data_IF_086030414398
#
_entry.id   IF_086030414398
#
_cell.length_a   1.000
_cell.length_b   1.000
_cell.length_c   1.000
_cell.angle_alpha   90.00
_cell.angle_beta   90.00
_cell.angle_gamma   90.00
#
_symmetry.space_group_name_H-M   'P 1'
#
loop_
_entity.id
_entity.type
_entity.pdbx_description
1 polymer ?
#
# COMPACT_ATOMS: atom_id res chain seq x y z
N UNK A 1 15.94 -26.76 -16.44
CA UNK A 1 16.61 -25.56 -17.20
C UNK A 1 17.86 -25.61 -17.41
N UNK A 2 18.16 -25.61 -18.67
CA UNK A 2 20.13 -25.55 -19.06
C UNK A 2 20.46 -24.80 -18.58
N UNK A 3 21.82 -24.87 -18.35
CA UNK A 3 23.00 -24.23 -17.44
C UNK A 3 22.94 -22.77 -17.72
N UNK A 4 23.14 -22.69 -19.90
CA UNK A 4 22.93 -21.54 -20.87
C UNK A 4 21.62 -20.19 -19.91
N UNK A 5 20.33 -21.29 -19.88
CA UNK A 5 20.01 -19.68 -19.84
C UNK A 5 19.80 -19.55 -18.20
N UNK A 6 20.30 -20.26 -17.26
CA UNK A 6 20.44 -20.16 -15.40
C UNK A 6 21.61 -19.10 -15.66
N UNK A 7 22.75 -18.84 -16.23
CA UNK A 7 23.95 -18.02 -16.68
C UNK A 7 23.31 -16.73 -16.99
N UNK A 8 22.38 -16.17 -18.12
CA UNK A 8 21.67 -15.21 -18.47
C UNK A 8 20.86 -14.84 -17.80
N UNK A 9 20.00 -16.18 -17.03
CA UNK A 9 18.84 -15.06 -15.46
C UNK A 9 19.83 -14.28 -14.69
N UNK A 10 21.30 -14.92 -14.78
CA UNK A 10 22.05 -14.42 -13.70
C UNK A 10 22.46 -12.98 -13.66
N UNK A 11 23.02 -13.26 -15.23
CA UNK A 11 23.72 -11.60 -15.52
C UNK A 11 22.40 -10.75 -16.05
N UNK A 12 21.12 -10.86 -16.53
CA UNK A 12 20.03 -10.19 -16.07
C UNK A 12 20.09 -9.32 -14.76
N UNK A 13 19.67 -10.47 -13.87
CA UNK A 13 19.54 -10.07 -12.39
C UNK A 13 20.42 -9.26 -11.89
N UNK A 14 21.53 -9.49 -11.91
CA UNK A 14 23.04 -8.07 -11.66
C UNK A 14 22.65 -7.03 -12.45
N UNK A 15 22.09 -7.09 -13.87
CA UNK A 15 21.89 -5.59 -14.48
C UNK A 15 20.86 -5.07 -14.23
N UNK A 16 20.17 -5.74 -13.75
CA UNK A 16 19.02 -5.37 -13.59
C UNK A 16 18.76 -4.47 -11.66
N UNK A 17 19.97 -5.13 -10.79
CA UNK A 17 20.46 -4.80 -9.66
C UNK A 17 20.93 -3.33 -10.14
N UNK A 18 21.78 -3.46 -10.77
CA UNK A 18 23.36 -2.64 -10.92
C UNK A 18 21.51 -0.66 -11.48
N UNK A 19 20.96 -1.34 -12.31
CA UNK A 19 19.96 -0.18 -12.90
C UNK A 19 19.19 0.26 -11.87
N UNK A 20 18.38 -0.68 -10.89
CA UNK A 20 17.78 -0.24 -9.69
C UNK A 20 18.68 0.60 -7.99
N UNK A 21 19.47 0.11 -8.33
CA UNK A 21 20.81 0.88 -7.61
C UNK A 21 20.81 1.99 -8.18
N UNK A 22 20.77 2.08 -9.22
CA UNK A 22 21.40 3.53 -9.96
C UNK A 22 20.19 4.14 -9.64
N UNK A 23 19.03 4.25 -10.23
CA UNK A 23 17.32 4.62 -9.61
C UNK A 23 17.46 5.10 -8.45
N UNK A 24 17.68 4.26 -7.18
CA UNK A 24 17.82 4.68 -6.08
C UNK A 24 19.13 5.55 -5.66
N UNK A 25 20.11 5.71 -6.12
CA UNK A 25 20.56 6.88 -5.97
C UNK A 25 20.36 8.02 -6.46
N UNK A 26 19.47 8.35 -7.56
CA UNK A 26 19.33 9.16 -8.06
C UNK A 26 17.77 9.81 -7.58
N UNK A 27 17.57 9.44 -6.48
CA UNK A 27 16.21 9.79 -5.49
C UNK A 27 16.01 11.12 -5.87
N UNK A 28 14.28 11.35 -5.71
CA UNK A 28 13.62 12.60 -5.42
C UNK A 28 13.61 13.28 -6.45
N UNK A 29 14.76 12.74 -8.08
CA UNK A 29 14.49 13.89 -8.58
C UNK A 29 13.40 13.76 -10.33
N UNK A 30 12.51 12.71 -9.75
CA UNK A 30 11.11 12.41 -10.49
C UNK A 30 9.65 12.06 -9.99
N UNK A 31 10.21 12.85 -8.59
CA UNK A 31 8.64 13.45 -8.12
C UNK A 31 7.94 14.55 -8.41
N UNK A 32 8.55 15.35 -9.19
CA UNK A 32 8.06 16.66 -9.23
C UNK A 32 7.43 16.34 -10.73
N UNK A 33 5.70 16.38 -10.49
CA UNK A 33 4.96 16.74 -11.18
C UNK A 33 5.12 16.49 -13.39
N UNK A 34 5.85 16.70 -13.96
CA UNK A 34 5.79 17.01 -15.10
C UNK A 34 5.34 15.25 -16.24
N UNK A 35 5.10 15.45 -17.07
CA UNK A 35 4.73 14.20 -17.78
C UNK A 35 6.23 13.13 -18.27
N UNK A 36 7.01 14.13 -19.03
CA UNK A 36 8.05 13.33 -18.94
C UNK A 36 8.70 12.24 -17.77
N UNK A 37 8.61 12.71 -16.62
CA UNK A 37 9.18 11.97 -14.86
C UNK A 37 7.94 10.87 -15.05
N UNK A 38 6.63 11.09 -15.17
CA UNK A 38 5.30 10.12 -15.16
C UNK A 38 6.10 8.79 -15.91
N UNK A 39 6.10 9.23 -17.34
CA UNK A 39 6.94 7.90 -17.91
C UNK A 39 8.51 7.72 -17.32
N UNK A 40 8.83 8.45 -16.75
CA UNK A 40 10.22 7.36 -16.12
C UNK A 40 9.71 6.47 -15.12
N UNK A 41 8.35 7.27 -14.09
CA UNK A 41 8.16 6.38 -12.87
C UNK A 41 7.49 4.86 -13.43
N UNK A 42 6.67 5.01 -14.83
CA UNK A 42 6.45 3.95 -15.78
C UNK A 42 7.46 2.81 -15.89
N UNK A 43 8.66 3.72 -16.65
CA UNK A 43 9.74 2.42 -16.74
C UNK A 43 10.57 2.39 -15.41
N UNK A 44 10.78 2.61 -14.65
CA UNK A 44 11.03 2.11 -13.22
C UNK A 44 10.31 1.32 -12.72
N UNK A 45 8.93 1.37 -12.74
CA UNK A 45 8.06 -0.08 -12.58
C UNK A 45 8.45 -0.90 -13.16
N UNK A 46 8.40 -0.92 -14.44
CA UNK A 46 9.10 -1.93 -15.42
C UNK A 46 10.13 -2.87 -14.76
N UNK A 47 11.33 -1.79 -14.59
CA UNK A 47 12.75 -2.58 -14.61
C UNK A 47 12.11 -3.19 -12.82
N UNK A 48 11.62 -2.97 -12.06
CA UNK A 48 11.36 -3.97 -10.58
C UNK A 48 10.19 -5.07 -11.09
N UNK A 49 9.68 -4.80 -12.03
CA UNK A 49 8.60 -5.84 -12.29
C UNK A 49 9.18 -6.87 -12.73
N UNK A 50 10.13 -6.43 -13.81
CA UNK A 50 11.58 -7.50 -14.61
C UNK A 50 12.10 -8.05 -13.59
N UNK A 51 12.72 -7.67 -12.71
CA UNK A 51 14.08 -7.79 -11.45
C UNK A 51 13.14 -8.98 -10.83
N UNK A 52 11.28 -8.47 -10.14
CA UNK A 52 10.83 -9.54 -9.89
C UNK A 52 10.81 -10.98 -10.33
N UNK A 53 10.65 -11.38 -11.37
CA UNK A 53 10.46 -11.93 -12.17
C UNK A 53 11.33 -12.87 -12.61
N UNK A 54 12.85 -12.35 -12.90
CA UNK A 54 13.94 -13.11 -13.43
C UNK A 54 14.32 -13.45 -11.44
N UNK A 55 13.93 -12.62 -10.14
CA UNK A 55 14.37 -13.45 -8.99
C UNK A 55 13.56 -14.88 -8.52
N UNK A 56 12.12 -14.92 -9.63
CA UNK A 56 11.12 -15.71 -9.28
C UNK A 56 11.77 -17.08 -10.40
N UNK A 57 12.10 -16.58 -11.37
CA UNK A 57 12.87 -17.82 -12.09
C UNK A 57 14.33 -18.29 -11.84
N UNK A 58 14.87 -17.38 -10.68
CA UNK A 58 16.04 -18.46 -10.45
C UNK A 58 15.63 -18.88 -9.41
N UNK A 59 14.55 -19.28 -8.37
CA UNK A 59 13.99 -19.39 -7.36
C UNK A 59 14.68 -18.62 -6.09
N UNK A 60 14.35 -17.29 -6.21
CA UNK A 60 15.22 -16.32 -5.22
C UNK A 60 13.89 -15.75 -4.70
N UNK A 61 12.80 -16.47 -3.82
CA UNK A 61 11.39 -16.05 -3.10
C UNK A 61 11.78 -14.82 -2.64
N UNK A 62 12.97 -14.98 -1.55
CA UNK A 62 13.13 -14.07 -0.75
C UNK A 62 13.28 -12.47 -1.81
N UNK A 63 14.02 -12.32 -2.49
CA UNK A 63 14.58 -11.04 -3.37
C UNK A 63 13.15 -10.74 -3.97
N UNK A 64 13.06 -11.78 -4.47
CA UNK A 64 11.25 -11.33 -5.13
C UNK A 64 10.86 -10.60 -4.63
N UNK A 65 10.24 -11.01 -3.23
CA UNK A 65 9.53 -9.74 -1.62
C UNK A 65 10.29 -8.73 -1.79
N UNK A 66 11.44 -8.49 -1.50
CA UNK A 66 12.59 -7.65 -0.96
C UNK A 66 12.39 -6.13 -2.49
N UNK A 67 12.42 -6.57 -3.38
CA UNK A 67 12.46 -5.93 -4.57
C UNK A 67 10.78 -5.25 -4.79
N UNK A 68 9.79 -6.59 -4.84
CA UNK A 68 8.46 -5.82 -4.56
C UNK A 68 8.25 -4.72 -3.16
N UNK A 69 8.75 -5.43 -2.40
CA UNK A 69 8.53 -3.80 -1.27
C UNK A 69 9.36 -2.74 -1.04
N UNK A 70 10.58 -2.79 -1.81
CA UNK A 70 11.22 -1.93 -2.44
C UNK A 70 10.68 -0.77 -3.21
N UNK A 71 10.21 -1.62 -4.68
CA UNK A 71 8.93 -0.84 -5.36
C UNK A 71 7.60 -0.36 -5.06
N UNK A 72 7.34 -0.94 -4.16
CA UNK A 72 6.14 -0.25 -2.96
C UNK A 72 6.47 1.03 -2.26
N UNK A 73 7.53 1.00 -1.77
CA UNK A 73 8.08 1.74 -0.61
C UNK A 73 8.79 2.91 -0.75
N UNK A 74 9.78 3.16 -2.46
CA UNK A 74 10.00 4.20 -2.71
C UNK A 74 9.56 5.60 -2.68
N UNK A 75 8.49 6.12 -3.28
CA UNK A 75 7.40 6.80 -3.28
C UNK A 75 6.84 7.35 -2.12
N UNK A 76 6.12 6.54 -1.40
CA UNK A 76 5.99 6.72 -0.14
C UNK A 76 7.16 7.16 1.11
N UNK A 77 8.26 6.03 1.03
CA UNK A 77 8.95 6.89 1.96
C UNK A 77 9.73 8.08 1.33
N UNK A 78 9.96 8.07 0.45
CA UNK A 78 10.54 9.96 -0.19
C UNK A 78 9.36 11.23 0.40
N UNK A 79 7.87 10.94 0.12
CA UNK A 79 6.92 11.72 0.30
C UNK A 79 6.82 12.06 1.77
N UNK A 80 6.95 10.56 2.91
CA UNK A 80 7.15 10.94 4.12
C UNK A 80 8.20 11.75 4.65
N UNK A 81 9.44 11.44 3.89
CA UNK A 81 10.74 11.76 4.29
C UNK A 81 10.76 13.17 3.56
N UNK A 82 9.69 13.51 2.93
CA UNK A 82 9.47 15.07 2.70
C UNK A 82 8.91 16.09 3.43
N UNK A 83 7.50 15.59 3.50
CA UNK A 83 6.87 15.84 4.53
C UNK A 83 7.25 15.92 6.05
N UNK A 84 8.21 15.35 6.46
CA UNK A 84 8.69 15.09 8.14
C UNK A 84 8.17 14.31 8.83
N UNK A 85 7.05 13.59 8.21
CA UNK A 85 5.61 13.33 8.71
C UNK A 85 5.81 11.72 9.92
N UNK A 86 7.39 11.05 9.43
CA UNK A 86 7.98 9.90 10.46
C UNK A 86 9.50 10.21 10.67
N UNK A 87 9.60 12.11 10.38
CA UNK A 87 11.60 12.04 11.15
C UNK A 87 10.88 13.01 12.19
N UNK A 88 9.59 13.38 12.45
CA UNK A 88 8.89 14.07 14.10
C UNK A 88 9.83 12.73 15.05
N UNK A 89 11.00 12.88 15.59
CA UNK A 89 11.43 12.20 16.91
C UNK A 89 12.88 11.57 16.61
N UNK A 90 13.06 11.25 15.39
CA UNK A 90 14.16 9.76 15.12
C UNK A 90 15.30 10.51 14.57
N UNK A 91 15.26 12.17 13.65
CA UNK A 91 16.63 13.03 13.07
C UNK A 91 16.92 14.11 14.19
N UNK A 92 18.00 14.43 14.21
CA UNK A 92 18.47 16.10 14.52
C UNK A 92 17.66 16.74 13.89
N UNK A 93 17.72 17.70 14.29
CA UNK A 93 17.15 19.27 13.98
C UNK A 93 18.35 19.59 12.88
N UNK A 94 19.51 19.72 13.22
CA UNK A 94 20.57 20.16 12.28
C UNK A 94 20.75 19.78 10.68
N UNK A 95 20.44 17.92 10.43
CA UNK A 95 20.63 17.07 9.70
C UNK A 95 19.18 16.78 8.69
N UNK A 96 18.03 17.31 10.02
CA UNK A 96 17.20 17.64 8.97
C UNK A 96 16.50 19.01 8.10
N UNK A 97 17.47 20.27 8.82
CA UNK A 97 17.75 21.52 8.32
C UNK A 97 19.18 21.26 6.56
N UNK A 98 20.13 20.25 7.43
CA UNK A 98 20.83 20.01 5.98
C UNK A 98 20.25 19.22 5.04
N UNK A 99 19.45 18.16 5.25
CA UNK A 99 18.51 17.42 3.70
C UNK A 99 17.85 18.78 3.40
N UNK A 100 17.34 19.76 3.65
CA UNK A 100 16.48 20.51 2.83
C UNK A 100 17.39 21.51 2.38
N UNK A 101 18.06 21.63 2.61
CA UNK A 101 19.14 22.53 2.05
C UNK A 101 19.40 21.93 0.90
N UNK A 102 20.16 20.57 1.15
CA UNK A 102 20.31 20.13 -0.25
C UNK A 102 19.45 19.76 -1.23
N UNK A 103 18.37 19.20 -0.87
CA UNK A 103 17.52 19.14 -1.75
C UNK A 103 17.61 20.58 -2.56
N UNK A 104 17.03 21.53 -2.01
CA UNK A 104 16.65 22.87 -3.09
C UNK A 104 18.01 23.21 -3.75
N UNK A 105 19.20 22.98 -3.63
CA UNK A 105 20.55 22.80 -3.97
C UNK A 105 20.75 21.76 -5.34
N UNK A 106 20.29 20.68 -4.80
CA UNK A 106 20.04 19.53 -6.03
C UNK A 106 19.09 20.44 -7.24
N UNK A 107 17.92 21.14 -6.86
CA UNK A 107 16.56 21.25 -7.88
C UNK A 107 17.46 22.57 -8.57
N UNK A 108 18.20 23.49 -7.68
CA UNK A 108 18.95 24.60 -8.60
C UNK A 108 19.56 23.96 -9.91
N UNK A 109 20.45 22.82 -9.15
CA UNK A 109 21.76 22.72 -10.24
C UNK A 109 21.02 21.50 -11.35
N UNK A 110 19.66 20.95 -11.37
CA UNK A 110 18.83 20.35 -12.10
C UNK A 110 18.57 21.42 -13.30
N UNK A 111 17.89 22.61 -12.65
CA UNK A 111 17.71 23.54 -13.93
C UNK A 111 18.59 24.19 -14.64
N UNK A 112 19.88 24.10 -13.74
CA UNK A 112 20.79 24.97 -14.25
C UNK A 112 21.57 23.76 -15.84
N UNK A 113 21.20 22.72 -15.20
CA UNK A 113 22.34 21.28 -16.12
C UNK A 113 21.27 21.34 -17.04
N UNK A 114 19.57 21.44 -17.22
CA UNK A 114 19.00 21.43 -18.42
C UNK A 114 19.44 22.42 -19.65
N UNK A 115 19.77 23.75 -18.97
CA UNK A 115 19.74 24.62 -19.81
C UNK A 115 21.07 24.56 -20.47
N UNK A 116 22.22 23.81 -20.02
CA UNK A 116 23.34 23.45 -20.39
C UNK A 116 23.74 23.19 -21.75
N UNK A 117 24.60 23.22 -22.57
CA UNK A 117 25.03 22.51 -23.88
C UNK A 117 25.88 21.44 -23.34
N UNK A 118 26.53 21.52 -22.66
CA UNK A 118 28.07 20.82 -22.51
C UNK A 118 27.64 20.41 -20.43
N UNK A 119 26.83 19.73 -20.15
CA UNK A 119 26.22 19.56 -19.40
C UNK A 119 27.33 18.95 -18.18
N UNK A 120 27.77 19.36 -16.74
CA UNK A 120 28.79 19.02 -15.74
C UNK A 120 28.27 18.16 -14.86
N UNK A 121 27.99 16.93 -14.58
CA UNK A 121 27.00 16.26 -13.27
C UNK A 121 27.71 15.95 -12.08
N UNK A 122 29.41 16.59 -12.45
CA UNK A 122 30.45 16.45 -10.88
C UNK A 122 29.78 17.27 -9.99
N UNK A 123 29.55 18.33 -9.88
CA UNK A 123 28.52 19.28 -8.75
C UNK A 123 27.31 18.50 -8.35
N UNK A 124 26.33 18.10 -8.80
CA UNK A 124 25.26 17.53 -9.04
C UNK A 124 25.32 16.25 -8.17
N UNK A 125 26.21 15.29 -8.33
CA UNK A 125 26.61 14.21 -8.01
C UNK A 125 26.83 14.55 -6.60
N UNK A 126 28.19 15.09 -6.15
CA UNK A 126 28.68 15.47 -4.39
C UNK A 126 27.28 15.93 -4.39
N UNK A 127 26.25 16.63 -4.66
CA UNK A 127 25.23 16.55 -3.64
C UNK A 127 24.14 15.79 -3.47
N UNK A 128 24.24 15.05 -4.31
CA UNK A 128 23.56 13.53 -3.94
C UNK A 128 24.20 12.94 -3.07
N UNK A 129 25.30 12.41 -3.54
CA UNK A 129 26.30 11.49 -2.38
C UNK A 129 25.83 11.82 -1.14
N UNK A 130 25.68 13.36 -0.77
CA UNK A 130 25.63 14.13 0.53
C UNK A 130 24.85 13.41 1.38
N UNK A 131 23.56 14.09 0.27
CA UNK A 131 22.09 13.71 0.55
C UNK A 131 22.14 12.10 0.81
N UNK A 132 22.51 11.46 0.18
CA UNK A 132 22.19 9.91 0.31
C UNK A 132 22.97 9.44 1.65
N UNK A 133 23.83 10.09 1.95
CA UNK A 133 24.68 9.56 3.35
C UNK A 133 23.92 9.93 4.12
N UNK A 134 23.36 11.22 4.34
CA UNK A 134 22.52 12.13 5.59
C UNK A 134 21.36 11.07 5.77
N UNK A 135 20.79 10.39 5.21
CA UNK A 135 19.56 9.98 4.93
C UNK A 135 19.41 8.71 3.89
N UNK A 136 20.52 7.58 3.87
CA UNK A 136 20.38 6.42 3.41
C UNK A 136 18.83 5.39 3.37
N UNK A 137 18.54 5.23 2.16
CA UNK A 137 17.38 3.88 2.26
C UNK A 137 18.05 3.06 2.82
N UNK A 138 17.02 2.58 3.90
CA UNK A 138 16.93 1.58 4.18
C UNK A 138 15.82 0.54 3.42
N UNK A 139 16.09 -0.75 3.18
CA UNK A 139 15.03 -1.74 2.55
C UNK A 139 14.58 -2.65 3.19
N UNK A 140 13.41 -2.61 3.62
CA UNK A 140 13.29 -4.02 4.61
C UNK A 140 13.45 -5.26 3.70
N UNK A 141 14.57 -6.67 4.50
CA UNK A 141 14.63 -7.95 4.11
C UNK A 141 13.64 -8.50 4.73
N UNK A 142 13.53 -9.75 3.74
CA UNK A 142 12.96 -10.56 4.32
C UNK A 142 12.88 -11.54 6.13
N UNK A 143 13.53 -11.69 6.26
CA UNK A 143 13.63 -11.41 7.46
C UNK A 143 12.93 -10.52 8.52
N UNK A 144 13.61 -9.66 8.09
CA UNK A 144 12.90 -8.52 9.09
C UNK A 144 11.09 -8.68 8.99
N UNK A 145 10.82 -8.80 7.29
CA UNK A 145 9.16 -8.83 7.10
C UNK A 145 9.13 -10.31 8.37
N UNK A 146 9.39 -11.27 8.16
CA UNK A 146 8.97 -12.64 9.05
C UNK A 146 8.68 -11.46 10.23
N UNK A 147 9.55 -11.15 11.22
CA UNK A 147 9.61 -10.22 12.20
C UNK A 147 8.73 -9.43 12.53
N UNK A 148 7.94 -8.90 12.02
CA UNK A 148 6.67 -8.26 12.42
C UNK A 148 5.82 -8.77 12.44
N UNK A 149 5.70 -9.77 12.42
CA UNK A 149 4.48 -11.20 12.51
C UNK A 149 4.85 -12.02 13.84
N UNK A 150 3.76 -12.21 14.82
CA UNK A 150 4.06 -13.46 15.41
C UNK A 150 3.78 -14.98 15.06
N UNK A 151 3.24 -15.80 15.61
CA UNK A 151 3.27 -17.31 15.76
C UNK A 151 1.49 -17.37 14.94
N UNK A 152 0.55 -16.42 15.76
CA UNK A 152 -0.27 -16.62 15.44
C UNK A 152 -0.89 -15.30 13.80
N UNK A 153 0.04 -14.82 13.46
CA UNK A 153 -0.41 -13.76 12.57
C UNK A 153 0.28 -14.35 11.26
N UNK A 154 -0.44 -13.70 9.86
CA UNK A 154 0.42 -13.88 8.84
C UNK A 154 -0.30 -13.18 7.61
N UNK A 155 0.80 -12.80 6.62
CA UNK A 155 0.41 -11.96 5.59
C UNK A 155 0.43 -12.37 4.41
N UNK A 156 -0.37 -12.12 3.74
CA UNK A 156 -0.91 -12.12 2.44
C UNK A 156 -0.74 -10.74 1.70
N UNK A 157 0.25 -11.20 0.57
CA UNK A 157 0.82 -10.37 -0.25
C UNK A 157 0.37 -10.30 -1.55
N UNK A 158 -0.33 -9.86 -2.20
CA UNK A 158 -0.83 -9.02 -3.62
C UNK A 158 0.68 -8.59 -4.29
N UNK A 159 0.70 -9.55 -5.35
CA UNK A 159 1.21 -8.40 -6.74
C UNK A 159 1.06 -8.46 -7.79
N UNK A 160 0.96 -7.96 -8.83
CA UNK A 160 0.38 -7.88 -10.30
C UNK A 160 1.16 -7.37 -11.29
N UNK A 161 1.54 -8.81 -11.94
CA UNK A 161 2.42 -8.49 -13.11
C UNK A 161 1.81 -8.56 -14.81
N UNK A 162 2.22 -8.36 -15.78
CA UNK A 162 1.52 -8.31 -17.07
C UNK A 162 1.09 -9.26 -17.21
N UNK A 163 1.09 -10.27 -16.85
CA UNK A 163 0.46 -11.79 -17.52
C UNK A 163 -0.36 -12.57 -16.63
N UNK A 164 -0.37 -12.33 -14.72
CA UNK A 164 -0.83 -12.73 -13.87
C UNK A 164 -0.52 -12.39 -12.86
N UNK A 165 -1.52 -12.44 -11.58
CA UNK A 165 -1.20 -11.92 -10.36
C UNK A 165 -0.37 -12.79 -9.36
N UNK A 166 0.48 -13.18 -8.22
CA UNK A 166 0.91 -13.89 -7.13
C UNK A 166 0.54 -13.14 -6.18
N UNK A 167 0.12 -14.31 -4.99
CA UNK A 167 0.27 -13.96 -3.99
C UNK A 167 1.17 -15.00 -3.32
N UNK A 168 1.90 -14.01 -1.86
CA UNK A 168 2.76 -14.16 -1.38
C UNK A 168 2.10 -14.58 0.15
N UNK A 169 2.39 -16.08 0.72
CA UNK A 169 1.91 -16.12 1.91
C UNK A 169 3.36 -15.98 2.87
N UNK A 170 3.29 -15.10 3.74
CA UNK A 170 4.40 -15.21 4.50
C UNK A 170 3.75 -15.24 6.38
N UNK A 171 5.05 -16.12 6.89
CA UNK A 171 4.56 -16.73 8.34
C UNK A 171 6.29 -16.36 9.46
N UNK A 172 5.75 -16.76 10.18
CA UNK A 172 7.15 -16.34 11.20
C UNK A 172 7.93 -17.22 11.04
N UNK A 173 7.98 -18.35 10.90
CA UNK A 173 8.80 -19.31 11.14
C UNK A 173 9.36 -19.83 9.99
N UNK A 174 8.64 -19.48 8.58
CA UNK A 174 9.33 -20.10 7.10
C UNK A 174 10.40 -19.32 6.54
N UNK A 175 11.56 -19.95 6.28
CA UNK A 175 12.40 -19.66 5.24
C UNK A 175 11.94 -19.01 4.27
N UNK A 176 11.09 -18.76 3.77
CA UNK A 176 10.76 -18.46 2.04
C UNK A 176 9.09 -18.51 2.25
N UNK A 177 8.42 -17.23 1.22
CA UNK A 177 7.38 -17.35 1.30
C UNK A 177 6.68 -17.80 0.30
N UNK A 178 5.12 -18.75 0.91
CA UNK A 178 4.36 -19.33 0.06
C UNK A 178 4.25 -18.91 -1.41
N UNK A 179 4.25 -18.93 -2.73
CA UNK A 179 3.73 -18.52 -3.35
C UNK A 179 2.80 -19.11 -4.41
N UNK A 180 1.50 -18.41 -4.58
CA UNK A 180 0.35 -19.00 -5.15
C UNK A 180 0.60 -18.13 -6.56
N UNK A 181 0.24 -18.52 -7.52
CA UNK A 181 0.05 -17.74 -9.07
C UNK A 181 -1.27 -18.45 -9.60
N UNK A 182 -1.68 -16.81 -10.14
CA UNK A 182 -3.13 -16.85 -10.95
C UNK A 182 -2.67 -17.57 -12.46
N UNK A 183 -3.87 -17.63 -13.33
CA UNK A 183 -3.58 -17.81 -14.73
C UNK A 183 -3.46 -16.38 -15.09
N UNK A 184 -3.56 -16.19 -16.71
CA UNK A 184 -3.67 -14.77 -17.43
C UNK A 184 -4.99 -14.68 -17.44
N UNK A 185 -6.00 -15.90 -17.60
CA UNK A 185 -7.42 -15.35 -17.73
C UNK A 185 -7.97 -14.58 -16.27
N UNK A 186 -6.97 -15.16 -15.02
CA UNK A 186 -7.66 -14.56 -13.75
C UNK A 186 -6.92 -13.19 -13.56
N UNK A 187 -6.32 -12.68 -14.17
CA UNK A 187 -5.70 -11.30 -14.47
C UNK A 187 -6.48 -10.66 -15.32
N UNK A 188 -7.20 -11.44 -16.59
CA UNK A 188 -8.28 -10.59 -17.19
C UNK A 188 -9.32 -10.41 -16.73
N UNK A 189 -9.84 -10.98 -15.78
CA UNK A 189 -11.03 -11.71 -15.23
C UNK A 189 -11.31 -10.18 -14.12
N UNK A 190 -10.34 -10.08 -13.41
CA UNK A 190 -9.76 -9.48 -12.63
C UNK A 190 -9.73 -7.56 -12.73
N UNK A 191 -9.37 -7.51 -13.99
CA UNK A 191 -9.15 -6.19 -14.33
C UNK A 191 -10.68 -6.24 -15.19
N UNK A 192 -11.39 -6.63 -15.84
CA UNK A 192 -12.90 -6.40 -16.06
C UNK A 192 -13.74 -6.42 -14.92
N UNK A 193 -13.37 -7.36 -13.84
CA UNK A 193 -14.11 -7.37 -12.87
C UNK A 193 -14.08 -5.63 -12.15
N UNK A 194 -12.61 -5.52 -11.85
CA UNK A 194 -12.69 -4.05 -11.48
C UNK A 194 -13.45 -3.04 -12.17
N UNK A 195 -13.08 -2.99 -13.79
CA UNK A 195 -13.87 -1.64 -14.57
C UNK A 195 -15.42 -1.88 -14.29
N UNK A 196 -15.97 -2.86 -14.32
CA UNK A 196 -17.32 -3.35 -13.81
C UNK A 196 -17.82 -2.49 -12.90
N UNK A 197 -16.89 -2.54 -11.55
CA UNK A 197 -16.95 -2.52 -10.20
C UNK A 197 -17.06 -0.95 -9.74
N UNK A 198 -16.19 -0.29 -10.47
CA UNK A 198 -15.81 1.30 -10.28
C UNK A 198 -16.76 2.01 -11.45
N UNK A 199 -17.38 1.60 -12.56
CA UNK A 199 -18.42 1.79 -13.55
C UNK A 199 -19.65 1.94 -12.73
N UNK A 200 -19.99 0.56 -11.60
CA UNK A 200 -21.38 0.36 -10.77
C UNK A 200 -21.30 1.52 -10.08
N UNK A 201 -20.16 1.71 -9.03
CA UNK A 201 -20.28 2.35 -8.37
C UNK A 201 -20.02 3.63 -7.86
N UNK A 202 -19.51 4.30 -8.97
CA UNK A 202 -19.36 5.50 -9.22
C UNK A 202 -20.79 5.92 -10.07
N UNK A 203 -21.28 5.71 -11.02
CA UNK A 203 -22.58 5.48 -11.65
C UNK A 203 -23.83 6.17 -11.07
N UNK A 204 -24.08 6.07 -9.55
CA UNK A 204 -25.43 6.90 -8.79
C UNK A 204 -24.41 8.57 -8.81
N UNK A 205 -23.42 8.73 -8.68
CA UNK A 205 -22.72 10.26 -8.68
C UNK A 205 -22.91 10.75 -9.88
N UNK A 206 -22.77 10.15 -10.83
CA UNK A 206 -22.54 10.38 -12.19
C UNK A 206 -24.02 10.80 -12.91
N UNK A 207 -25.33 10.24 -12.22
CA UNK A 207 -26.38 10.89 -12.68
C UNK A 207 -26.79 12.01 -13.15
N UNK A 208 -27.80 11.58 -13.43
CA UNK A 208 -28.47 13.13 -13.83
C UNK A 208 -29.77 13.82 -13.20
N UNK A 209 -30.49 13.03 -12.48
CA UNK A 209 -31.55 12.91 -11.90
C UNK A 209 -31.58 12.57 -10.65
N UNK A 210 -32.17 12.66 -9.61
CA UNK A 210 -32.16 12.09 -8.46
C UNK A 210 -32.91 11.01 -8.01
N UNK A 211 -33.71 10.41 -9.57
CA UNK A 211 -34.74 8.97 -9.84
C UNK A 211 -33.43 8.45 -10.26
N UNK A 212 -32.74 8.70 -11.02
CA UNK A 212 -31.41 7.56 -11.50
C UNK A 212 -30.86 7.34 -10.67
N UNK A 213 -30.37 8.17 -9.88
CA UNK A 213 -29.42 8.16 -8.92
C UNK A 213 -29.96 7.40 -7.72
N UNK A 214 -31.08 7.12 -7.16
CA UNK A 214 -31.62 6.31 -6.46
C UNK A 214 -31.95 5.01 -6.83
N UNK A 215 -31.89 5.04 -8.29
CA UNK A 215 -32.18 3.41 -9.36
C UNK A 215 -30.76 2.94 -9.33
N UNK A 216 -29.78 3.28 -9.89
CA UNK A 216 -28.37 3.38 -10.16
C UNK A 216 -28.02 2.35 -8.71
N UNK A 217 -27.99 3.78 -7.62
CA UNK A 217 -27.82 3.35 -5.94
C UNK A 217 -28.33 1.86 -5.34
N UNK A 218 -29.32 1.81 -5.86
CA UNK A 218 -30.36 0.25 -5.25
C UNK A 218 -29.60 -0.85 -6.11
N UNK A 219 -29.25 -0.38 -7.74
CA UNK A 219 -28.76 -1.58 -8.36
C UNK A 219 -27.01 -1.90 -7.89
N UNK A 220 -26.54 -1.13 -7.30
CA UNK A 220 -25.35 -1.28 -7.07
C UNK A 220 -25.25 -2.23 -5.75
N UNK A 221 -26.42 -1.49 -5.00
CA UNK A 221 -26.37 -2.42 -3.43
C UNK A 221 -26.91 -3.80 -3.76
N UNK A 222 -27.65 -4.53 -5.06
CA UNK A 222 -27.94 -5.14 -5.00
C UNK A 222 -27.27 -6.69 -5.71
N UNK A 223 -26.45 -5.31 -6.36
CA UNK A 223 -25.26 -6.28 -6.76
C UNK A 223 -23.73 -6.74 -5.99
N UNK A 224 -23.80 -6.34 -4.91
CA UNK A 224 -22.30 -6.18 -4.11
C UNK A 224 -22.07 -7.24 -4.20
N UNK A 225 -23.15 -8.46 -3.41
CA UNK A 225 -22.93 -9.98 -2.75
C UNK A 225 -22.60 -10.47 -4.01
N UNK A 226 -22.79 -10.77 -5.46
CA UNK A 226 -22.67 -11.65 -6.43
C UNK A 226 -21.48 -11.08 -7.03
N UNK A 227 -21.12 -9.59 -6.72
CA UNK A 227 -19.38 -8.94 -7.47
C UNK A 227 -18.47 -9.47 -6.39
N UNK A 228 -18.45 -9.50 -5.01
CA UNK A 228 -17.50 -9.87 -4.21
C UNK A 228 -17.40 -11.07 -3.86
N UNK A 229 -18.58 -12.34 -4.32
CA UNK A 229 -18.46 -13.60 -4.62
C UNK A 229 -17.50 -14.08 -5.72
N UNK A 230 -17.81 -13.42 -7.25
CA UNK A 230 -17.13 -13.18 -7.67
C UNK A 230 -15.51 -12.73 -7.87
N UNK A 231 -14.86 -11.62 -7.18
CA UNK A 231 -13.92 -11.28 -6.76
C UNK A 231 -13.53 -12.52 -6.16
N UNK A 232 -13.74 -12.75 -4.81
CA UNK A 232 -13.15 -14.28 -4.04
C UNK A 232 -12.63 -14.93 -4.78
N UNK A 233 -13.34 -15.71 -5.73
CA UNK A 233 -13.47 -16.58 -6.83
C UNK A 233 -11.84 -16.56 -7.85
N UNK A 234 -11.96 -14.98 -8.54
CA UNK A 234 -10.81 -14.78 -9.13
C UNK A 234 -9.52 -14.41 -8.54
N UNK A 235 -9.64 -14.04 -7.15
CA UNK A 235 -8.66 -13.87 -6.28
C UNK A 235 -8.18 -15.32 -5.72
N UNK A 236 -8.93 -16.84 -6.00
CA UNK A 236 -8.42 -18.08 -5.15
C UNK A 236 -8.63 -17.72 -3.70
N UNK A 237 -9.68 -17.02 -3.35
CA UNK A 237 -8.88 -16.71 -1.78
C UNK A 237 -9.20 -17.98 -0.76
N UNK A 238 -10.13 -19.33 -1.34
CA UNK A 238 -10.32 -20.60 -0.54
C UNK A 238 -8.72 -21.19 -0.32
N UNK A 239 -8.08 -21.68 -1.86
CA UNK A 239 -7.09 -22.15 -2.20
C UNK A 239 -6.33 -21.49 -1.41
N UNK A 240 -5.85 -19.84 -1.20
CA UNK A 240 -4.88 -19.44 -0.13
C UNK A 240 -5.01 -19.79 1.18
N UNK A 241 -6.08 -19.28 1.51
CA UNK A 241 -6.34 -20.11 2.61
C UNK A 241 -6.38 -21.40 3.03
N UNK A 242 -6.48 -22.11 1.96
CA UNK A 242 -6.00 -23.79 2.46
C UNK A 242 -4.54 -23.92 2.37
N UNK A 243 -3.58 -23.06 1.81
CA UNK A 243 -2.18 -23.06 1.86
C UNK A 243 -1.98 -22.42 3.10
N UNK A 244 -2.41 -21.86 3.65
CA UNK A 244 -2.23 -20.83 5.05
C UNK A 244 -2.26 -22.28 5.90
N UNK A 245 -3.62 -22.71 6.36
CA UNK A 245 -4.05 -23.79 7.54
C UNK A 245 -3.13 -24.61 7.02
N UNK A 246 -3.03 -25.25 5.92
CA UNK A 246 -1.67 -26.74 6.05
C UNK A 246 -0.29 -26.63 6.59
N UNK A 247 -0.32 -25.30 6.72
CA UNK A 247 1.43 -24.73 7.19
C UNK A 247 1.09 -23.88 8.43
N UNK A 248 0.43 -23.13 8.22
CA UNK A 248 0.44 -22.46 10.38
C UNK A 248 -1.35 -22.46 10.42
N UNK A 249 -1.87 -23.92 11.07
CA UNK A 249 -3.11 -24.10 11.78
C UNK A 249 -3.33 -22.93 12.65
N UNK A 250 -3.15 -22.35 13.24
CA UNK A 250 -3.14 -21.33 14.57
C UNK A 250 -2.91 -19.84 14.27
N UNK A 251 -3.68 -19.34 12.88
CA UNK A 251 -3.33 -18.02 12.17
C UNK A 251 -4.83 -17.72 12.57
N UNK A 252 -4.83 -16.35 13.55
CA UNK A 252 -5.78 -16.14 14.58
C UNK A 252 -5.96 -14.39 13.67
N UNK A 253 -4.79 -13.73 13.42
CA UNK A 253 -4.66 -12.46 12.40
C UNK A 253 -4.14 -12.70 11.42
N UNK A 254 -4.70 -11.84 10.02
CA UNK A 254 -4.16 -11.74 9.29
C UNK A 254 -3.85 -10.27 8.58
N UNK A 255 -2.52 -9.66 7.85
CA UNK A 255 -2.30 -8.85 7.00
C UNK A 255 -2.80 -8.94 5.72
N UNK A 256 -3.22 -8.04 5.30
CA UNK A 256 -3.23 -7.71 3.60
C UNK A 256 -2.35 -6.66 3.21
N UNK A 257 -1.62 -7.16 2.41
CA UNK A 257 -0.92 -6.18 1.65
C UNK A 257 -1.20 -6.10 -0.20
N UNK A 258 -2.16 -5.18 -0.14
CA UNK A 258 -2.44 -5.46 -1.31
C UNK A 258 -1.62 -4.30 -2.52
N UNK A 259 -2.02 -4.61 -3.84
CA UNK A 259 -0.92 -3.82 -4.69
C UNK A 259 -2.18 -2.77 -6.09
N UNK A 260 -1.48 -2.12 -6.25
CA UNK A 260 -2.74 -0.85 -6.62
C UNK A 260 -3.51 -1.03 -6.95
N UNK A 261 -4.54 -0.64 -7.73
CA UNK A 261 -6.38 -0.98 -7.60
C UNK A 261 -6.60 -1.81 -6.48
N UNK A 262 -6.05 -2.88 -6.09
CA UNK A 262 -6.60 -3.83 -4.90
C UNK A 262 -6.77 -2.91 -3.39
N UNK A 263 -6.13 -1.66 -3.74
CA UNK A 263 -6.13 -0.77 -2.42
C UNK A 263 -7.70 -0.83 -2.13
N UNK A 264 -8.31 -0.16 -3.38
CA UNK A 264 -9.34 0.34 -3.03
C UNK A 264 -10.57 -0.97 -2.57
N UNK A 265 -10.37 -2.04 -2.92
CA UNK A 265 -11.06 -3.32 -2.92
C UNK A 265 -11.64 -3.72 -1.14
N UNK A 266 -12.79 -4.24 -1.31
CA UNK A 266 -12.94 -4.83 0.24
C UNK A 266 -11.86 -5.99 0.27
N UNK A 267 -11.44 -6.62 0.72
CA UNK A 267 -10.77 -8.02 0.15
C UNK A 267 -11.26 -8.45 1.52
N UNK A 268 -11.21 -7.84 3.12
CA UNK A 268 -11.29 -8.80 3.86
C UNK A 268 -12.70 -8.82 3.92
N UNK A 269 -14.01 -8.22 3.45
CA UNK A 269 -15.35 -8.55 3.88
C UNK A 269 -15.67 -9.47 2.27
N UNK A 270 -14.32 -10.52 1.30
CA UNK A 270 -14.55 -11.49 0.35
C UNK A 270 -15.27 -12.81 1.37
N UNK A 271 -16.51 -13.26 0.75
CA UNK A 271 -17.06 -14.58 1.07
C UNK A 271 -15.90 -15.71 1.00
N UNK A 272 -16.06 -16.58 1.68
CA UNK A 272 -15.04 -18.04 1.75
C UNK A 272 -16.71 -19.02 1.72
N UNK A 273 -16.08 -19.69 0.96
CA UNK A 273 -17.04 -20.74 0.12
C UNK A 273 -17.25 -21.89 1.23
N UNK A 274 -16.14 -21.92 2.39
CA UNK A 274 -16.55 -23.57 3.18
C UNK A 274 -17.59 -22.83 4.54
N UNK A 275 -18.40 -22.00 4.60
CA UNK A 275 -19.44 -21.77 5.44
C UNK A 275 -20.26 -20.90 4.81
N UNK A 276 -21.63 -20.91 4.20
CA UNK A 276 -22.57 -19.68 3.42
C UNK A 276 -22.95 -18.84 4.45
N UNK A 277 -22.48 -17.68 4.31
CA UNK A 277 -22.51 -16.66 5.24
C UNK A 277 -21.07 -16.03 5.88
N UNK A 278 -19.71 -16.69 5.72
CA UNK A 278 -18.79 -16.26 6.44
C UNK A 278 -18.01 -15.25 5.48
N UNK A 279 -17.60 -14.48 5.80
CA UNK A 279 -16.29 -13.68 5.08
C UNK A 279 -15.03 -13.67 5.52
N UNK A 280 -13.73 -12.86 4.77
CA UNK A 280 -12.68 -13.73 5.75
C UNK A 280 -12.51 -12.69 6.84
N UNK A 281 -12.89 -12.08 7.23
CA UNK A 281 -12.43 -11.25 8.33
C UNK A 281 -13.21 -12.09 9.55
N UNK A 282 -14.33 -12.83 9.48
CA UNK A 282 -14.41 -13.65 10.27
C UNK A 282 -13.56 -15.27 10.83
N UNK A 283 -12.89 -15.37 10.21
CA UNK A 283 -12.13 -16.25 10.33
C UNK A 283 -11.14 -16.04 11.05
N UNK A 284 -10.75 -14.74 11.52
CA UNK A 284 -9.34 -14.23 12.06
C UNK A 284 -10.42 -13.41 13.56
N UNK A 285 -10.02 -14.09 14.45
CA UNK A 285 -10.36 -13.54 16.18
C UNK A 285 -9.60 -12.55 16.42
N UNK A 286 -8.26 -11.76 15.91
CA UNK A 286 -7.32 -11.12 16.24
C UNK A 286 -7.76 -10.20 15.11
N UNK A 287 -8.48 -10.47 14.21
CA UNK A 287 -8.53 -9.45 13.42
C UNK A 287 -7.96 -9.27 11.66
N UNK A 288 -8.46 -8.57 10.79
CA UNK A 288 -7.72 -8.62 9.42
C UNK A 288 -7.15 -6.77 9.71
N UNK A 289 -6.46 -6.91 9.41
CA UNK A 289 -5.50 -5.63 9.28
C UNK A 289 -5.00 -5.31 7.50
N UNK A 290 -4.84 -3.94 7.27
CA UNK A 290 -4.47 -4.00 6.07
C UNK A 290 -3.35 -3.08 6.29
N UNK A 291 -2.05 -3.45 5.30
CA UNK A 291 -0.64 -2.66 5.17
C UNK A 291 -0.37 -1.98 4.20
N UNK A 292 0.00 -0.87 3.50
CA UNK A 292 0.43 -0.74 1.87
C UNK A 292 1.52 -1.12 1.19
N UNK A 293 2.50 -1.48 2.47
CA UNK A 293 3.82 -2.22 2.68
C UNK A 293 4.16 -3.00 3.95
N UNK A 294 4.64 -3.90 3.82
CA UNK A 294 5.89 -3.96 4.70
C UNK A 294 6.51 -3.36 5.57
N UNK A 295 7.59 -2.87 4.82
CA UNK A 295 8.10 -1.67 4.94
C UNK A 295 7.52 -0.66 6.02
N UNK A 296 6.22 -0.02 5.65
CA UNK A 296 5.59 0.94 6.20
C UNK A 296 5.20 0.49 7.62
N UNK A 297 4.56 -1.16 7.40
CA UNK A 297 4.17 -1.57 8.96
C UNK A 297 5.52 -1.27 9.54
N UNK A 298 6.37 -2.13 9.34
CA UNK A 298 7.86 -1.70 10.18
C UNK A 298 7.81 -0.31 10.73
N UNK A 299 7.71 0.55 9.93
CA UNK A 299 7.97 1.93 10.93
C UNK A 299 6.75 2.36 11.29
N UNK A 300 5.70 1.96 11.48
CA UNK A 300 4.21 2.21 12.59
C UNK A 300 4.99 1.32 13.61
N UNK A 301 4.85 -0.17 13.20
CA UNK A 301 5.17 -0.84 15.02
C UNK A 301 6.10 -0.38 15.71
N UNK A 302 7.43 0.72 14.61
CA UNK A 302 8.51 1.07 15.70
C UNK A 302 8.01 2.26 16.68
N UNK A 303 7.07 3.08 16.36
CA UNK A 303 6.82 4.16 16.40
C UNK A 303 6.30 3.90 18.22
N UNK A 304 6.41 4.29 19.12
CA UNK A 304 6.55 4.82 20.39
C UNK A 304 5.07 5.24 20.83
N UNK A 305 4.22 4.64 20.55
CA UNK A 305 2.70 5.32 20.75
C UNK A 305 2.73 5.42 22.21
N UNK A 306 2.44 6.73 22.57
CA UNK A 306 2.54 7.39 24.28
C UNK A 306 0.64 7.00 24.83
N UNK A 307 0.58 6.38 25.70
CA UNK A 307 -0.63 6.68 25.94
C UNK A 307 -1.57 8.03 25.86
N UNK A 308 -2.25 8.28 25.54
CA UNK A 308 -3.10 9.27 24.90
C UNK A 308 -4.40 9.55 25.89
N UNK A 309 -4.15 10.43 26.63
CA UNK A 309 -5.52 10.93 27.25
C UNK A 309 -6.64 11.56 26.89
N UNK A 310 -6.49 12.31 25.76
CA UNK A 310 -7.02 13.63 25.20
C UNK A 310 -7.80 12.39 24.02
N UNK A 311 -9.18 12.38 23.90
CA UNK A 311 -9.81 12.43 22.75
C UNK A 311 -10.87 13.31 22.20
N UNK A 312 -10.61 13.78 20.35
CA UNK A 312 -10.97 14.44 19.80
C UNK A 312 -11.61 13.61 18.75
N UNK A 313 -13.44 14.00 18.41
CA UNK A 313 -14.02 13.51 17.82
C UNK A 313 -14.71 14.39 17.00
N UNK A 314 -14.73 14.42 15.73
CA UNK A 314 -15.85 15.17 14.82
C UNK A 314 -17.18 14.16 14.93
N UNK A 315 -18.45 14.57 14.92
CA UNK A 315 -19.40 14.14 14.68
C UNK A 315 -20.33 14.88 13.94
N UNK A 316 -21.26 13.87 13.47
CA UNK A 316 -22.04 14.36 12.09
C UNK A 316 -21.37 15.92 11.42
N UNK A 317 -20.89 15.64 10.88
CA UNK A 317 -19.70 17.10 10.47
C UNK A 317 -20.96 17.65 9.27
N UNK A 318 -21.83 17.07 8.63
CA UNK A 318 -23.20 17.68 7.56
C UNK A 318 -24.46 17.06 8.10
N UNK A 319 -25.16 18.14 7.90
CA UNK A 319 -26.39 17.36 7.83
C UNK A 319 -27.35 16.08 7.81
N UNK A 320 -27.25 15.77 6.21
CA UNK A 320 -27.14 14.78 5.74
C UNK A 320 -26.86 13.21 6.08
N UNK A 321 -25.95 13.33 7.29
CA UNK A 321 -25.43 12.35 7.93
C UNK A 321 -26.84 12.11 9.44
N UNK A 322 -27.63 12.84 9.39
CA UNK A 322 -28.65 12.95 10.71
C UNK A 322 -30.03 12.75 10.23
N UNK A 323 -30.34 12.83 8.91
CA UNK A 323 -31.32 12.51 7.74
C UNK A 323 -32.09 11.24 7.99
N UNK A 324 -31.12 10.09 7.87
CA UNK A 324 -31.49 8.57 7.61
C UNK A 324 -31.78 8.10 8.94
N UNK A 325 -30.72 8.87 10.04
CA UNK A 325 -30.58 7.98 11.33
C UNK A 325 -31.68 9.08 12.61
N UNK A 326 -33.01 8.49 12.86
CA UNK A 326 -33.76 9.01 13.97
C UNK A 326 -33.29 9.46 15.66
N UNK A 327 -31.58 8.94 15.71
CA UNK A 327 -30.55 8.60 16.82
C UNK A 327 -29.67 8.61 16.01
N UNK A 328 -29.00 9.59 17.20
CA UNK A 328 -27.37 9.45 17.40
C UNK A 328 -26.98 7.81 18.11
N UNK A 329 -26.32 6.89 17.05
CA UNK A 329 -26.04 5.46 17.43
C UNK A 329 -25.28 5.26 18.45
N UNK A 330 -24.67 6.98 19.13
CA UNK A 330 -24.09 6.69 20.58
C UNK A 330 -22.60 6.37 20.40
N UNK A 331 -21.79 5.67 19.57
CA UNK A 331 -20.35 4.88 19.38
C UNK A 331 -19.49 6.16 20.04
N UNK A 332 -20.02 7.43 19.37
CA UNK A 332 -18.97 8.72 19.78
C UNK A 332 -18.61 9.29 21.31
N UNK A 333 -19.69 8.43 22.47
CA UNK A 333 -20.12 9.21 23.46
C UNK A 333 -19.49 7.87 24.18
N UNK A 334 -19.86 6.34 23.34
CA UNK A 334 -19.31 5.40 24.03
C UNK A 334 -17.74 5.73 24.11
N UNK A 335 -17.10 5.82 23.49
CA UNK A 335 -15.82 5.93 23.22
C UNK A 335 -15.23 6.56 23.84
N UNK A 336 -15.90 8.08 24.00
CA UNK A 336 -15.51 9.55 24.88
C UNK A 336 -14.88 9.01 26.25
N UNK A 337 -15.62 7.81 27.06
CA UNK A 337 -15.78 7.98 28.05
C UNK A 337 -14.42 6.88 28.99
N UNK A 338 -14.02 6.70 27.66
CA UNK A 338 -12.05 5.49 27.61
C UNK A 338 -11.31 6.78 27.99
N UNK A 339 -11.46 8.46 27.79
CA UNK A 339 -10.91 8.84 27.75
C UNK A 339 -10.86 9.94 29.05
N UNK A 340 -9.68 10.84 29.60
CA UNK A 340 -9.69 11.26 30.57
C UNK A 340 -10.27 13.23 30.40
N UNK A 341 -10.16 13.37 28.94
CA UNK A 341 -9.94 14.71 28.42
C UNK A 341 -10.88 14.13 27.12
N UNK A 342 -12.19 14.66 26.53
CA UNK A 342 -12.92 14.28 25.59
C UNK A 342 -13.61 15.72 24.36
N UNK A 343 -13.36 16.04 23.81
CA UNK A 343 -13.59 17.16 22.73
C UNK A 343 -14.62 16.00 21.86
N UNK A 344 -15.57 16.87 21.94
CA UNK A 344 -16.57 16.08 20.33
C UNK A 344 -17.14 17.63 19.81
N UNK A 345 -16.97 17.93 18.38
CA UNK A 345 -17.38 18.85 17.55
C UNK A 345 -18.88 18.05 16.58
N UNK A 346 -19.77 18.55 17.12
CA UNK A 346 -20.98 18.36 16.75
C UNK A 346 -21.53 19.75 15.67
N UNK A 347 -21.76 19.19 14.57
CA UNK A 347 -22.40 20.22 13.52
C UNK A 347 -23.68 21.30 14.00
N UNK A 348 -24.00 21.26 14.92
CA UNK A 348 -25.33 21.89 15.52
C UNK A 348 -25.12 23.43 16.34
N UNK A 349 -23.74 22.84 16.93
CA UNK A 349 -22.86 23.84 17.68
C UNK A 349 -22.70 25.17 16.69
N UNK A 350 -21.86 24.82 15.59
CA UNK A 350 -21.74 25.99 14.82
C UNK A 350 -22.70 27.14 14.10
N UNK A 351 -23.90 26.80 13.79
CA UNK A 351 -25.11 27.76 13.41
C UNK A 351 -25.75 28.23 15.10
N UNK A 352 -25.56 27.49 16.15
CA UNK A 352 -25.51 28.47 17.65
C UNK A 352 -24.69 29.73 17.78
N UNK A 353 -23.80 29.26 17.66
CA UNK A 353 -22.35 30.47 17.85
C UNK A 353 -22.18 31.16 16.70
N UNK A 354 -22.80 31.13 15.62
CA UNK A 354 -22.56 32.72 14.53
C UNK A 354 -23.95 32.92 14.35
N UNK A 355 -24.83 32.91 14.86
CA UNK A 355 -26.33 33.34 14.97
C UNK A 355 -26.19 34.04 16.45
N UNK A 356 -25.01 34.62 17.33
CA UNK A 356 -24.88 35.72 18.48
C UNK A 356 -24.28 36.92 18.34
#
# INVERSE_FOLDING_TARGET
MTYRNAKRLQEAYNTFKDAIDTVDYLRGEIISGDEAKQKLAEEWNQLYLQMVEVCLSLSKETDAIEYIERNKTHILSELLATRQLFAEGKLPEAVRKELQKLRLEIDIEKRRLAVDKQPDYGHINQLRQRYNELYPLEHIQFEQIQNLIDDGTAIIQWYIFGDCFRTFIITHHRPEPIIWQSSNEDLKNLHKWRDDYLAAYYAPRNAKTETEQEKLQKQWENSIKSRLQQLAEILHINQILENLSNISPNIDQLILVPHLYLHILPLHGLPISQNAGNYLFDLFPRGVKYAPSCQILQQVQQQQRQEFQHFFAIQNPTPDLYEPYDQDLGIVRAISKQFQHSYIFLYLLIIANLKK
#
